data_IF_647966621422
#
_entry.id   IF_647966621422
#
_cell.length_a   1.000
_cell.length_b   1.000
_cell.length_c   1.000
_cell.angle_alpha   90.00
_cell.angle_beta   90.00
_cell.angle_gamma   90.00
#
_symmetry.space_group_name_H-M   'P 1'
#
loop_
_entity.id
_entity.type
_entity.pdbx_description
1 polymer ?
#
# COMPACT_ATOMS: atom_id res chain seq x y z
N UNK A 1 -0.95 -46.79 17.59
CA UNK A 1 0.50 -45.94 17.13
C UNK A 1 -0.01 -45.25 16.52
N UNK A 2 -0.01 -43.59 17.23
CA UNK A 2 -0.76 -42.41 16.46
C UNK A 2 0.40 -41.70 16.14
N UNK A 3 0.28 -41.26 14.80
CA UNK A 3 1.05 -40.38 13.88
C UNK A 3 0.85 -39.06 14.05
N UNK A 4 1.76 -38.71 14.81
CA UNK A 4 1.95 -37.22 14.94
C UNK A 4 1.96 -36.56 13.82
N UNK A 5 0.97 -35.94 12.56
CA UNK A 5 1.31 -35.09 11.45
C UNK A 5 1.89 -33.91 12.16
N UNK A 6 3.08 -33.29 11.91
CA UNK A 6 3.38 -32.23 11.95
C UNK A 6 2.71 -31.41 10.83
N UNK A 7 2.06 -31.04 11.21
CA UNK A 7 1.43 -29.33 10.35
C UNK A 7 2.59 -28.18 10.40
N UNK A 8 2.75 -28.10 9.48
CA UNK A 8 3.99 -26.93 9.59
C UNK A 8 2.77 -25.77 9.19
N UNK A 9 3.14 -24.63 10.17
CA UNK A 9 2.34 -23.32 9.85
C UNK A 9 3.22 -22.89 8.69
N UNK A 10 2.66 -22.90 7.98
CA UNK A 10 2.85 -22.14 6.38
C UNK A 10 2.27 -20.45 6.98
N UNK A 11 3.95 -19.95 7.57
CA UNK A 11 4.55 -18.60 7.89
C UNK A 11 4.39 -18.22 6.11
N UNK A 12 2.88 -17.19 6.01
CA UNK A 12 2.77 -16.31 5.08
C UNK A 12 4.16 -15.20 5.18
N UNK A 13 4.67 -15.11 4.51
CA UNK A 13 5.98 -13.71 4.96
C UNK A 13 5.36 -12.81 4.81
N UNK A 14 5.67 -12.03 5.95
CA UNK A 14 5.64 -10.73 6.52
C UNK A 14 6.30 -9.57 5.89
N UNK A 15 5.74 -8.31 6.10
CA UNK A 15 6.94 -7.65 5.67
C UNK A 15 7.48 -6.99 6.60
N UNK A 16 9.43 -6.83 6.47
CA UNK A 16 10.06 -5.85 7.46
C UNK A 16 9.38 -5.31 8.33
N UNK A 17 9.77 -4.79 9.53
CA UNK A 17 9.27 -4.22 11.09
C UNK A 17 9.16 -2.98 10.26
N UNK A 18 10.27 -1.89 9.71
CA UNK A 18 10.22 -0.89 8.84
C UNK A 18 8.79 -0.52 7.77
N UNK A 19 8.53 -1.53 7.16
CA UNK A 19 7.99 -1.61 6.67
C UNK A 19 6.61 -1.83 6.48
N UNK A 20 6.26 -2.61 7.43
CA UNK A 20 4.96 -2.73 8.09
C UNK A 20 4.29 -1.31 9.13
N UNK A 21 5.45 -1.26 9.36
CA UNK A 21 5.14 0.33 10.18
C UNK A 21 4.47 1.32 9.10
N UNK A 22 5.28 1.46 8.34
CA UNK A 22 4.86 2.57 7.18
C UNK A 22 3.46 2.04 6.56
N UNK A 23 3.21 0.82 6.17
CA UNK A 23 1.86 0.22 5.87
C UNK A 23 0.69 0.54 6.56
N UNK A 24 1.09 0.28 8.13
CA UNK A 24 0.19 0.87 8.96
C UNK A 24 -0.18 2.15 9.24
N UNK A 25 0.98 2.90 9.50
CA UNK A 25 0.78 4.62 9.42
C UNK A 25 -0.13 4.68 8.75
N UNK A 26 0.21 4.91 6.79
CA UNK A 26 -0.81 5.34 6.41
C UNK A 26 -1.75 4.53 6.11
N UNK A 27 -2.50 3.34 6.58
CA UNK A 27 -3.94 2.79 6.60
C UNK A 27 -4.41 3.05 7.63
N UNK A 28 -3.86 3.98 8.99
CA UNK A 28 -4.48 4.31 9.83
C UNK A 28 -5.05 5.31 9.60
N UNK A 29 -4.70 6.30 8.11
CA UNK A 29 -5.47 7.26 7.99
C UNK A 29 -6.43 7.48 7.35
N UNK A 30 -7.09 6.08 6.40
CA UNK A 30 -7.88 5.58 5.95
C UNK A 30 -9.05 5.48 6.80
N UNK A 31 -10.50 5.70 6.04
CA UNK A 31 -11.88 4.76 6.52
C UNK A 31 -12.04 5.09 8.44
N UNK A 32 -12.32 6.45 8.52
CA UNK A 32 -12.65 6.74 9.69
C UNK A 32 -13.54 6.12 10.52
N UNK A 33 -14.92 5.87 8.73
CA UNK A 33 -16.26 5.27 9.61
C UNK A 33 -16.06 3.59 9.49
N UNK A 34 -15.25 2.94 9.54
CA UNK A 34 -14.51 1.45 9.46
C UNK A 34 -14.20 0.91 10.75
N UNK A 35 -15.18 0.20 11.16
CA UNK A 35 -14.15 -0.16 12.99
C UNK A 35 -14.01 -1.90 12.30
N UNK A 36 -12.93 -2.39 12.68
CA UNK A 36 -12.48 -3.54 12.72
C UNK A 36 -13.37 -3.97 14.03
N UNK A 37 -13.67 -5.38 14.19
CA UNK A 37 -13.97 -6.05 15.54
C UNK A 37 -12.82 -7.17 15.93
N UNK A 38 -12.01 -7.00 16.93
CA UNK A 38 -11.24 -8.33 17.26
C UNK A 38 -11.73 -9.20 18.39
N UNK A 39 -11.55 -10.54 17.75
CA UNK A 39 -11.83 -11.77 18.90
C UNK A 39 -11.53 -11.54 20.42
N UNK A 40 -10.48 -10.27 20.66
CA UNK A 40 -10.42 -10.26 22.39
C UNK A 40 -11.42 -9.05 22.79
N UNK A 41 -12.17 -8.81 21.79
CA UNK A 41 -12.79 -7.64 22.32
C UNK A 41 -12.71 -5.88 22.11
N UNK A 42 -11.39 -5.92 21.77
CA UNK A 42 -10.85 -4.86 21.04
C UNK A 42 -11.31 -4.18 19.65
N UNK A 43 -11.41 -2.85 19.90
CA UNK A 43 -11.92 -2.54 18.01
C UNK A 43 -10.81 -1.51 17.42
N UNK A 44 -10.60 -0.73 16.42
CA UNK A 44 -10.10 0.01 15.98
C UNK A 44 -10.29 -0.05 14.32
N UNK A 45 -9.53 0.64 13.76
CA UNK A 45 -9.88 1.42 12.58
C UNK A 45 -9.39 -0.03 11.70
N UNK A 46 -10.08 0.07 10.46
CA UNK A 46 -10.31 -1.49 9.47
C UNK A 46 -8.96 -1.38 8.64
N UNK A 47 -8.14 -2.23 8.76
CA UNK A 47 -6.63 -1.90 8.21
C UNK A 47 -6.68 -3.39 7.66
N UNK A 48 -6.15 -2.78 5.92
CA UNK A 48 -5.43 -4.12 5.40
C UNK A 48 -4.30 -4.92 6.29
N UNK A 49 -4.70 -5.90 5.20
CA UNK A 49 -3.30 -6.84 5.64
C UNK A 49 -2.38 -6.72 4.76
N UNK A 50 -1.22 -6.74 5.41
CA UNK A 50 0.08 -6.74 4.10
C UNK A 50 0.98 -7.60 4.22
N UNK A 51 1.31 -8.32 2.67
CA UNK A 51 2.32 -9.38 2.95
C UNK A 51 3.18 -8.58 1.77
N UNK A 52 4.34 -9.81 1.74
CA UNK A 52 5.12 -9.82 1.22
C UNK A 52 5.43 -11.24 0.41
N UNK A 53 5.49 -10.98 -0.81
CA UNK A 53 6.37 -11.88 -1.97
C UNK A 53 7.50 -11.89 -2.60
N UNK A 54 8.14 -12.94 -3.16
CA UNK A 54 9.01 -13.07 -4.10
C UNK A 54 8.80 -12.24 -5.41
N UNK A 55 10.35 -12.10 -5.96
CA UNK A 55 9.89 -11.23 -6.81
C UNK A 55 11.35 -9.90 -6.89
N UNK A 56 12.40 -9.58 -7.57
CA UNK A 56 13.37 -8.37 -7.33
C UNK A 56 12.81 -7.46 -8.38
N UNK A 57 11.23 -7.04 -9.14
CA UNK A 57 10.86 -5.86 -9.56
C UNK A 57 10.49 -5.24 -8.17
N UNK A 58 10.08 -3.64 -8.29
CA UNK A 58 9.16 -3.31 -7.55
C UNK A 58 7.87 -3.25 -7.99
N UNK A 59 7.09 -3.74 -6.93
CA UNK A 59 5.05 -3.73 -7.46
C UNK A 59 4.73 -3.76 -6.19
N UNK A 60 3.12 -3.09 -6.20
CA UNK A 60 2.41 -3.45 -4.83
C UNK A 60 1.05 -3.83 -5.46
N UNK A 61 0.01 -4.93 -5.13
CA UNK A 61 -1.32 -5.37 -5.70
C UNK A 61 -2.49 -5.39 -4.16
N UNK A 62 -3.57 -4.89 -4.15
CA UNK A 62 -4.80 -4.43 -4.02
C UNK A 62 -5.33 -5.64 -4.44
N UNK A 63 -6.23 -6.43 -3.16
CA UNK A 63 -6.90 -7.48 -3.71
C UNK A 63 -8.00 -7.49 -1.92
N UNK A 64 -9.24 -6.89 -2.36
CA UNK A 64 -10.28 -6.52 -1.75
C UNK A 64 -9.10 -5.68 0.12
N UNK A 65 -9.22 -6.19 1.16
CA UNK A 65 -8.78 -5.96 2.13
C UNK A 65 -6.97 -6.72 2.03
N UNK A 66 -6.53 -7.32 1.37
CA UNK A 66 -5.21 -8.18 1.20
C UNK A 66 -4.60 -6.98 0.25
N UNK A 67 -2.96 -6.70 1.03
CA UNK A 67 -2.01 -5.74 0.12
C UNK A 67 -0.83 -6.29 0.44
N UNK A 68 -0.37 -6.97 -1.14
CA UNK A 68 0.88 -7.77 -0.97
C UNK A 68 1.95 -6.57 -2.11
N UNK A 69 2.86 -6.89 -1.71
CA UNK A 69 4.16 -6.18 -2.46
C UNK A 69 5.26 -7.08 -2.42
N UNK A 70 6.45 -6.63 -3.62
CA UNK A 70 7.24 -7.68 -3.97
C UNK A 70 8.60 -7.16 -2.80
N UNK A 71 9.29 -8.37 -3.39
CA UNK A 71 10.53 -8.17 -2.24
C UNK A 71 11.26 -6.82 -2.73
N UNK A 72 11.39 -6.66 -4.08
CA UNK A 72 11.73 -5.60 -4.65
C UNK A 72 11.02 -4.11 -4.20
N UNK A 73 9.98 -4.16 -3.62
CA UNK A 73 9.28 -2.65 -3.43
C UNK A 73 10.05 -2.75 -1.97
N UNK A 74 10.28 -3.11 -1.41
CA UNK A 74 10.86 -3.74 0.20
C UNK A 74 12.72 -3.37 0.24
N UNK A 75 13.25 -3.48 -1.19
CA UNK A 75 14.34 -3.17 -0.75
C UNK A 75 15.42 -2.19 -1.73
N UNK A 76 14.43 -1.99 -2.48
CA UNK A 76 14.39 -0.26 -3.75
C UNK A 76 13.96 0.75 -3.30
N UNK A 77 13.00 0.76 -2.67
CA UNK A 77 12.40 2.15 -2.37
C UNK A 77 13.01 2.53 -1.53
N UNK A 78 12.63 4.06 -1.18
CA UNK A 78 13.02 4.61 -0.02
C UNK A 78 12.09 4.77 0.97
N UNK A 79 12.09 5.53 1.82
CA UNK A 79 10.86 5.90 2.79
C UNK A 79 9.51 5.90 2.52
N UNK A 80 10.19 7.11 1.55
CA UNK A 80 8.52 8.43 1.16
C UNK A 80 7.88 7.47 -0.33
N UNK A 81 8.94 6.88 -1.45
CA UNK A 81 8.41 5.98 -2.21
C UNK A 81 7.62 4.67 -1.76
N UNK A 82 8.30 4.02 -0.53
CA UNK A 82 7.13 2.97 -0.49
C UNK A 82 6.22 3.27 -0.26
N UNK A 83 6.15 4.64 1.40
CA UNK A 83 5.07 5.41 1.66
C UNK A 83 4.21 5.29 0.35
N UNK A 84 4.71 6.16 -0.56
CA UNK A 84 3.67 6.12 -1.64
C UNK A 84 3.01 5.12 -2.41
N UNK A 85 4.08 4.22 -2.81
CA UNK A 85 3.53 3.24 -2.89
C UNK A 85 2.12 2.13 -2.01
N UNK A 86 2.72 1.44 -0.95
CA UNK A 86 1.65 1.65 -0.08
C UNK A 86 0.66 2.20 -0.04
N UNK A 87 0.54 3.30 -0.01
CA UNK A 87 -0.86 4.58 -0.05
C UNK A 87 -2.00 4.04 -1.19
N UNK A 88 -0.76 3.91 -2.40
CA UNK A 88 -1.75 4.00 -3.37
C UNK A 88 -2.46 2.33 -3.06
N UNK A 89 -1.92 1.49 -2.78
CA UNK A 89 -2.74 -0.22 -2.48
C UNK A 89 -3.97 -0.11 -1.62
N UNK A 90 -3.83 0.79 -0.75
CA UNK A 90 -4.52 0.97 0.76
C UNK A 90 -5.54 2.03 0.14
N UNK A 91 -5.59 3.29 -0.86
CA UNK A 91 -6.09 3.86 -1.53
C UNK A 91 -7.26 3.03 -2.47
N UNK A 92 -6.58 1.84 -3.34
CA UNK A 92 -7.70 0.96 -4.27
C UNK A 92 -8.43 0.12 -3.13
N UNK A 93 -7.73 0.05 -1.91
CA UNK A 93 -8.69 -0.99 -1.02
C UNK A 93 -10.07 -0.35 -0.87
N UNK A 94 -9.85 1.20 0.09
CA UNK A 94 -10.65 2.29 -0.22
C UNK A 94 -11.99 2.62 -0.76
N UNK A 95 -11.27 2.68 -2.19
CA UNK A 95 -12.06 3.18 -3.15
C UNK A 95 -13.12 1.92 -3.66
N UNK A 96 -12.37 0.90 -2.99
CA UNK A 96 -13.14 -0.54 -3.96
C UNK A 96 -12.34 -1.05 -5.40
N UNK A 97 -11.22 -0.40 -5.83
CA UNK A 97 -11.40 -0.38 -7.04
C UNK A 97 -10.58 -2.26 -7.20
N UNK A 98 -11.64 -2.98 -8.12
CA UNK A 98 -11.23 -4.67 -8.58
C UNK A 98 -10.32 -4.69 -9.36
N UNK A 99 -9.82 -3.56 -10.13
CA UNK A 99 -8.69 -3.71 -11.28
C UNK A 99 -8.16 -2.37 -11.80
N UNK A 100 -7.48 -2.12 -12.48
CA UNK A 100 -6.42 -0.79 -12.70
C UNK A 100 -7.55 -0.38 -14.08
N UNK A 101 -7.82 1.03 -13.88
CA UNK A 101 -8.45 1.92 -14.98
C UNK A 101 -7.30 3.11 -14.88
N UNK A 102 -7.18 3.69 -15.89
CA UNK A 102 -6.75 5.43 -15.99
C UNK A 102 -7.06 6.00 -14.76
N UNK A 103 -8.61 6.53 -14.67
CA UNK A 103 -9.34 6.73 -13.87
C UNK A 103 -8.97 6.15 -12.51
N UNK A 104 -8.91 4.81 -11.99
CA UNK A 104 -8.64 4.45 -10.86
C UNK A 104 -7.48 4.14 -10.45
N UNK A 105 -6.61 4.61 -11.16
CA UNK A 105 -5.01 4.45 -10.44
C UNK A 105 -4.81 6.28 -10.48
N UNK A 106 -5.27 7.09 -11.09
CA UNK A 106 -5.35 8.77 -10.60
C UNK A 106 -6.33 9.22 -9.06
N UNK A 107 -7.25 8.47 -9.54
CA UNK A 107 -7.66 8.49 -7.84
C UNK A 107 -7.51 7.76 -6.74
N UNK A 108 -6.45 6.91 -7.05
CA UNK A 108 -5.76 6.15 -5.87
C UNK A 108 -4.27 6.80 -5.57
N UNK A 109 -3.79 7.62 -6.38
CA UNK A 109 -2.88 8.79 -6.56
C UNK A 109 -2.97 9.58 -5.95
N UNK A 110 -3.89 10.27 -5.86
CA UNK A 110 -4.68 11.58 -5.20
C UNK A 110 -4.78 11.12 -3.49
N UNK A 111 -5.77 9.63 -3.74
CA UNK A 111 -6.05 9.28 -2.22
C UNK A 111 -4.97 8.71 -1.57
N UNK A 112 -4.12 8.41 -2.17
CA UNK A 112 -2.58 7.58 -1.49
C UNK A 112 -1.77 8.88 -1.50
N UNK A 113 -1.61 9.81 -1.91
CA UNK A 113 -0.64 11.10 -1.53
C UNK A 113 -1.28 11.74 -0.76
N UNK A 114 -2.35 11.61 -0.20
CA UNK A 114 -3.29 12.38 1.22
C UNK A 114 -2.79 11.43 2.03
N UNK A 115 -3.34 10.33 2.15
CA UNK A 115 -2.98 8.88 3.48
C UNK A 115 -1.54 9.33 3.47
N UNK A 116 -0.56 9.23 2.71
CA UNK A 116 0.73 9.26 2.74
C UNK A 116 1.30 11.07 3.69
N UNK A 117 1.08 11.70 3.04
CA UNK A 117 0.96 12.83 4.15
C UNK A 117 0.29 13.28 5.51
N UNK A 118 -0.92 12.81 5.63
CA UNK A 118 -1.49 12.18 7.05
C UNK A 118 -0.37 11.58 7.83
N UNK A 119 0.00 10.77 7.27
CA UNK A 119 0.96 9.57 8.06
C UNK A 119 2.12 10.34 8.13
N UNK A 120 2.66 11.46 8.17
CA UNK A 120 3.76 12.44 7.94
C UNK A 120 4.91 11.84 6.72
N UNK A 121 4.51 11.63 5.88
CA UNK A 121 5.34 11.13 4.59
C UNK A 121 5.58 12.21 3.87
N UNK A 122 6.55 12.45 2.55
CA UNK A 122 6.47 13.12 1.61
C UNK A 122 6.00 12.47 0.46
N UNK A 123 4.71 13.04 0.33
CA UNK A 123 4.43 11.93 -0.93
C UNK A 123 5.18 12.80 -2.58
N UNK A 124 5.31 14.28 -2.80
CA UNK A 124 6.27 14.94 -3.59
C UNK A 124 7.63 14.30 -3.73
N UNK A 125 8.19 13.49 -2.63
CA UNK A 125 9.54 12.53 -2.79
C UNK A 125 9.28 11.37 -3.22
N UNK A 126 8.24 10.75 -2.56
CA UNK A 126 7.65 9.33 -3.10
C UNK A 126 7.63 9.23 -4.51
N UNK A 127 7.27 10.37 -5.21
CA UNK A 127 7.09 10.29 -6.50
C UNK A 127 8.05 9.74 -7.49
N UNK A 128 9.25 10.00 -6.80
CA UNK A 128 10.48 9.13 -7.35
C UNK A 128 10.09 7.42 -7.89
N UNK A 129 9.19 6.74 -7.00
CA UNK A 129 9.31 5.62 -7.32
C UNK A 129 8.21 5.28 -8.78
N UNK A 130 7.96 6.24 -9.48
CA UNK A 130 7.12 5.80 -11.02
C UNK A 130 8.34 5.48 -11.67
N UNK A 131 9.48 5.91 -11.70
CA UNK A 131 10.91 4.85 -12.61
C UNK A 131 10.86 3.87 -12.41
N UNK A 132 9.80 3.03 -11.73
CA UNK A 132 9.91 1.40 -11.64
C UNK A 132 8.87 1.02 -12.17
N UNK A 133 8.02 1.84 -12.01
CA UNK A 133 6.14 1.34 -12.97
C UNK A 133 6.25 1.44 -14.32
N UNK A 134 5.46 0.33 -14.48
CA UNK A 134 5.40 0.31 -16.37
C UNK A 134 3.67 1.70 -16.63
N UNK A 135 3.86 1.75 -17.75
CA UNK A 135 2.38 2.46 -17.71
C UNK A 135 1.85 1.50 -19.55
N UNK A 136 0.44 1.81 -19.51
CA UNK A 136 0.43 1.09 -20.52
C UNK A 136 -1.20 1.58 -20.74
N UNK A 137 -2.16 0.74 -21.70
CA UNK A 137 -3.48 1.12 -21.35
C UNK A 137 -4.12 1.51 -20.36
N UNK A 138 -4.17 0.87 -19.50
CA UNK A 138 -4.57 0.67 -17.93
C UNK A 138 -3.92 1.63 -16.84
N UNK A 139 -2.61 1.77 -16.95
CA UNK A 139 -1.57 2.70 -15.82
C UNK A 139 -1.31 4.14 -17.12
N UNK A 140 -1.59 4.88 -16.09
CA UNK A 140 -0.78 6.11 -16.70
C UNK A 140 0.52 6.39 -16.97
N UNK A 141 1.14 7.31 -17.65
CA UNK A 141 1.65 7.63 -17.73
C UNK A 141 2.72 8.22 -16.75
N UNK A 142 3.68 8.11 -16.10
CA UNK A 142 4.53 8.72 -14.79
C UNK A 142 4.22 10.20 -14.97
N UNK A 143 4.50 10.92 -15.48
CA UNK A 143 3.42 12.40 -15.54
C UNK A 143 2.83 12.34 -15.11
N UNK A 144 1.74 11.93 -15.73
CA UNK A 144 0.16 11.78 -15.25
C UNK A 144 0.30 11.64 -13.76
N UNK A 145 0.44 9.90 -13.40
CA UNK A 145 0.74 10.09 -11.97
C UNK A 145 1.45 10.94 -11.13
N UNK A 146 2.38 11.57 -11.11
CA UNK A 146 3.11 12.48 -10.66
C UNK A 146 2.27 14.15 -10.44
N UNK A 147 1.82 14.25 -11.62
CA UNK A 147 0.73 15.56 -11.60
C UNK A 147 -0.52 15.24 -10.85
N UNK A 148 -0.92 13.80 -10.58
CA UNK A 148 -2.00 13.55 -9.69
C UNK A 148 -1.10 13.60 -7.87
N UNK A 149 -0.46 13.20 -7.87
CA UNK A 149 0.41 13.45 -6.64
C UNK A 149 0.00 14.51 -6.18
N UNK A 150 1.37 15.57 -6.94
CA UNK A 150 1.37 16.51 -6.49
C UNK A 150 0.15 18.04 -6.67
N UNK A 151 -1.09 17.23 -7.24
CA UNK A 151 -1.59 18.17 -7.47
C UNK A 151 -2.51 18.03 -5.60
N UNK A 152 -2.29 17.55 -5.31
CA UNK A 152 -2.52 17.26 -3.59
C UNK A 152 -1.46 18.04 -2.65
N UNK A 153 -2.31 18.97 -1.76
CA UNK A 153 -1.63 20.23 -1.02
C UNK A 153 -1.32 19.18 0.08
N UNK A 154 -0.17 19.03 0.44
CA UNK A 154 0.67 18.85 1.44
C UNK A 154 2.10 19.43 1.96
N UNK A 155 1.61 20.18 3.29
CA UNK A 155 2.23 20.98 3.97
C UNK A 155 3.55 19.94 4.61
N UNK A 156 5.07 20.61 4.04
CA UNK A 156 6.23 19.67 4.46
C UNK A 156 5.81 20.74 5.61
N UNK A 157 6.37 19.17 6.92
CA UNK A 157 6.59 19.26 8.47
C UNK A 157 7.41 19.54 8.31
#
# INVERSE_FOLDING_TARGET
>A
MSILSLLAAVTTPTLPPSHLAIALAVAGQGQPGCTAYHPDGSTGPCLPRFAIRGGGGVNGQSLGMQITFTRGATTRLTRDEFALLAAHEVAHSYLGHNGSSREAELAADRLGAQLACQAGFDPQAGTGLFRFLRSGSKHPKAEQRRAAVLSVPCPQR
#
